data_IF_060870566634
#
_entry.id   IF_060870566634
#
_cell.length_a   1.000
_cell.length_b   1.000
_cell.length_c   1.000
_cell.angle_alpha   90.00
_cell.angle_beta   90.00
_cell.angle_gamma   90.00
#
_symmetry.space_group_name_H-M   'P 1'
#
loop_
_entity.id
_entity.type
_entity.pdbx_description
1 polymer ?
#
# COMPACT_ATOMS: atom_id res chain seq x y z
N UNK A 1 6.41 -43.07 -71.07
CA UNK A 1 5.48 -42.29 -70.36
C UNK A 1 5.93 -41.72 -69.24
N UNK A 2 6.65 -40.16 -69.11
CA UNK A 2 7.43 -40.01 -67.85
C UNK A 2 6.21 -39.25 -67.05
N UNK A 3 6.52 -39.47 -65.58
CA UNK A 3 5.49 -38.98 -64.94
C UNK A 3 6.30 -37.67 -64.25
N UNK A 4 6.05 -36.62 -64.20
CA UNK A 4 6.90 -35.36 -63.85
C UNK A 4 5.65 -35.31 -62.10
N UNK A 5 6.79 -35.74 -61.45
CA UNK A 5 6.05 -35.02 -59.68
C UNK A 5 6.50 -33.91 -59.28
N UNK A 6 5.48 -33.17 -59.12
CA UNK A 6 5.63 -31.73 -58.55
C UNK A 6 5.42 -31.95 -57.09
N UNK A 7 6.81 -31.41 -56.92
CA UNK A 7 6.90 -30.87 -55.38
C UNK A 7 6.53 -29.83 -54.81
N UNK A 8 5.56 -29.63 -54.04
CA UNK A 8 4.84 -28.92 -53.51
C UNK A 8 6.16 -28.26 -52.28
N UNK A 9 6.61 -27.41 -52.31
CA UNK A 9 7.39 -26.93 -51.32
C UNK A 9 6.33 -25.86 -50.29
N UNK A 10 6.05 -26.41 -49.21
CA UNK A 10 4.88 -25.22 -48.10
C UNK A 10 5.41 -24.66 -47.33
N UNK A 11 5.48 -23.34 -47.91
CA UNK A 11 6.04 -22.32 -47.25
C UNK A 11 5.78 -22.16 -45.79
N UNK A 12 5.82 -22.87 -44.85
CA UNK A 12 5.42 -21.98 -43.18
C UNK A 12 6.43 -20.90 -42.77
N UNK A 13 5.00 -20.11 -43.09
CA UNK A 13 5.38 -18.48 -42.42
C UNK A 13 4.71 -18.60 -41.31
N UNK A 14 6.14 -18.84 -40.24
CA UNK A 14 5.93 -18.74 -38.90
C UNK A 14 5.40 -17.07 -39.00
N UNK A 15 4.35 -16.93 -38.24
CA UNK A 15 3.48 -15.82 -37.19
C UNK A 15 4.31 -15.82 -35.89
N UNK A 16 5.65 -15.28 -36.27
CA UNK A 16 5.80 -14.55 -34.97
C UNK A 16 4.93 -13.40 -33.97
N UNK A 17 3.92 -13.80 -32.97
CA UNK A 17 3.18 -13.26 -32.58
C UNK A 17 4.06 -11.92 -31.63
N UNK A 18 4.47 -10.99 -32.24
CA UNK A 18 4.67 -10.24 -30.91
C UNK A 18 3.73 -10.32 -29.77
N UNK A 19 3.85 -11.12 -28.71
CA UNK A 19 3.35 -10.58 -27.30
C UNK A 19 3.94 -9.43 -26.95
N UNK A 20 2.80 -8.56 -26.98
CA UNK A 20 3.80 -6.89 -26.12
C UNK A 20 4.43 -7.53 -24.90
N UNK A 21 5.10 -6.68 -24.15
CA UNK A 21 5.74 -6.78 -23.10
C UNK A 21 4.08 -6.25 -22.17
N UNK A 22 4.00 -7.75 -21.44
CA UNK A 22 2.77 -7.42 -20.58
C UNK A 22 3.68 -6.50 -19.22
N UNK A 23 3.64 -5.07 -19.44
CA UNK A 23 3.83 -3.93 -18.03
C UNK A 23 3.78 -4.79 -16.83
N UNK A 24 4.79 -4.78 -15.92
CA UNK A 24 4.21 -5.77 -14.65
C UNK A 24 4.19 -4.94 -13.34
N UNK A 25 4.37 -3.59 -12.97
CA UNK A 25 4.13 -2.96 -12.03
C UNK A 25 3.16 -1.97 -12.24
N UNK A 26 2.69 -1.68 -11.37
CA UNK A 26 2.51 -2.72 -9.76
C UNK A 26 2.03 -4.27 -10.40
N UNK A 27 2.14 -4.73 -9.47
CA UNK A 27 1.24 -6.72 -9.45
C UNK A 27 -0.35 -6.39 -8.37
N UNK A 28 0.14 -5.08 -7.51
CA UNK A 28 -0.79 -5.27 -6.34
C UNK A 28 -1.51 -3.91 -6.02
N UNK A 29 -2.86 -4.20 -5.62
CA UNK A 29 -2.90 -2.54 -5.29
C UNK A 29 -4.14 -3.00 -4.00
N UNK A 30 -3.34 -2.13 -2.90
CA UNK A 30 -3.76 -1.80 -1.93
C UNK A 30 -4.37 -0.21 -1.57
N UNK A 31 -5.70 -0.65 -0.81
CA UNK A 31 -7.02 0.93 -0.81
C UNK A 31 -6.29 1.18 0.96
N UNK A 32 -6.11 2.00 0.88
CA UNK A 32 -5.60 2.29 2.03
C UNK A 32 -7.22 3.35 3.43
N UNK A 33 -7.18 2.98 4.71
CA UNK A 33 -7.45 3.79 5.81
C UNK A 33 -6.42 4.83 6.76
N UNK A 34 -6.49 5.63 6.67
CA UNK A 34 -5.47 6.16 7.77
C UNK A 34 -6.06 6.81 8.64
N UNK A 35 -5.80 6.45 10.76
CA UNK A 35 -6.64 7.00 10.84
C UNK A 35 -5.67 7.94 12.16
N UNK A 36 -5.22 9.08 12.83
CA UNK A 36 -4.30 9.63 13.38
C UNK A 36 -4.81 10.01 14.73
N UNK A 37 -4.32 9.45 15.48
CA UNK A 37 -4.93 9.85 17.30
C UNK A 37 -3.94 10.72 18.33
N UNK A 38 -4.48 12.10 18.27
CA UNK A 38 -4.12 13.13 19.30
C UNK A 38 -4.93 12.71 20.59
N UNK A 39 -3.56 13.51 21.12
CA UNK A 39 -4.07 13.39 23.15
C UNK A 39 -4.18 15.01 23.16
N UNK A 40 -5.07 15.26 24.24
CA UNK A 40 -5.20 16.88 24.79
C UNK A 40 -3.96 17.75 24.76
N UNK A 41 -3.07 17.09 24.39
CA UNK A 41 -1.04 17.64 24.91
C UNK A 41 -0.81 18.13 23.60
N UNK A 42 -1.79 17.54 22.35
CA UNK A 42 -1.47 17.62 20.56
C UNK A 42 -0.44 16.73 20.79
N UNK A 43 -0.13 15.85 21.29
CA UNK A 43 0.57 14.49 20.54
C UNK A 43 0.41 13.17 19.89
N UNK A 44 0.83 13.20 18.69
CA UNK A 44 0.67 11.78 18.66
C UNK A 44 0.71 10.43 19.42
N UNK A 45 -0.66 10.16 19.56
CA UNK A 45 -0.26 8.36 20.35
C UNK A 45 -1.03 7.42 20.20
N UNK A 46 -1.38 7.92 18.48
CA UNK A 46 -1.33 6.15 17.85
C UNK A 46 -1.93 6.35 16.37
N UNK A 47 -1.53 5.56 15.53
CA UNK A 47 -1.79 5.45 13.88
C UNK A 47 -2.53 4.20 13.95
N UNK A 48 -3.32 4.42 13.48
CA UNK A 48 -4.44 3.06 12.99
C UNK A 48 -4.41 2.77 11.06
N UNK A 49 -4.51 2.05 10.86
CA UNK A 49 -4.41 1.57 9.19
C UNK A 49 -4.89 0.37 8.60
N UNK A 50 -5.69 0.68 7.79
CA UNK A 50 -6.19 -0.56 7.39
C UNK A 50 -6.18 -0.15 5.89
N UNK A 51 -5.43 -1.64 5.63
CA UNK A 51 -5.20 -2.22 4.48
C UNK A 51 -6.62 -3.00 3.42
N UNK A 52 -6.80 -2.66 2.30
CA UNK A 52 -7.88 -3.46 1.88
C UNK A 52 -6.64 -4.02 0.03
N UNK A 53 -6.64 -4.95 0.44
CA UNK A 53 -5.85 -5.20 -0.80
C UNK A 53 -7.37 -5.84 -1.94
N UNK A 54 -6.96 -6.09 -3.15
CA UNK A 54 -7.61 -5.72 -4.40
C UNK A 54 -8.03 -7.33 -4.39
N UNK A 55 -8.83 -7.66 -5.23
CA UNK A 55 -10.02 -8.67 -5.28
C UNK A 55 -9.03 -9.78 -5.76
N UNK A 56 -8.33 -10.04 -6.92
CA UNK A 56 -7.54 -11.17 -6.97
C UNK A 56 -6.43 -11.85 -6.16
N UNK A 57 -5.83 -10.29 -6.00
CA UNK A 57 -4.56 -10.72 -4.40
C UNK A 57 -5.54 -11.38 -3.31
N UNK A 58 -6.25 -10.93 -3.08
CA UNK A 58 -7.62 -11.18 -1.62
C UNK A 58 -7.80 -12.91 -2.37
N UNK A 59 -8.68 -12.92 -2.85
CA UNK A 59 -8.98 -14.63 -3.87
C UNK A 59 -7.59 -15.82 -3.51
N UNK A 60 -6.73 -14.67 -3.91
CA UNK A 60 -5.80 -16.09 -4.36
C UNK A 60 -4.90 -16.38 -2.91
N UNK A 61 -5.07 -14.96 -1.94
CA UNK A 61 -4.36 -15.56 -0.40
C UNK A 61 -5.30 -16.35 0.54
N UNK A 62 -6.78 -15.76 0.58
CA UNK A 62 -7.40 -16.84 1.13
C UNK A 62 -7.34 -18.51 0.86
N UNK A 63 -6.83 -18.55 -0.56
CA UNK A 63 -7.23 -19.75 -1.21
C UNK A 63 -6.05 -20.14 -0.33
N UNK A 64 -4.92 -20.06 -0.38
CA UNK A 64 -3.99 -20.17 0.33
C UNK A 64 -3.30 -20.54 1.29
N UNK A 65 -3.99 -19.31 2.20
CA UNK A 65 -3.91 -19.39 3.54
C UNK A 65 -4.66 -20.50 4.05
N UNK A 66 -5.84 -20.99 3.96
CA UNK A 66 -6.96 -22.32 4.06
C UNK A 66 -5.83 -23.48 3.86
N UNK A 67 -5.30 -23.39 2.79
CA UNK A 67 -4.25 -24.64 2.23
C UNK A 67 -3.04 -25.04 2.99
N UNK A 68 -2.56 -24.24 3.49
CA UNK A 68 -1.06 -23.80 4.14
C UNK A 68 -1.55 -24.19 5.40
N UNK A 69 -2.02 -23.33 6.37
CA UNK A 69 -2.53 -23.64 7.76
C UNK A 69 -3.40 -24.89 7.89
N UNK A 70 -4.17 -25.38 7.33
CA UNK A 70 -4.75 -26.56 7.49
C UNK A 70 -5.91 -26.14 8.43
N UNK A 71 -6.76 -24.99 8.53
CA UNK A 71 -7.14 -24.51 9.78
C UNK A 71 -8.41 -23.88 9.06
N UNK A 72 -9.52 -23.71 9.68
CA UNK A 72 -10.71 -22.98 9.39
C UNK A 72 -10.48 -21.49 9.32
N UNK A 73 -10.92 -20.78 8.08
CA UNK A 73 -10.57 -19.47 7.64
C UNK A 73 -10.38 -18.97 8.94
N UNK A 74 -11.10 -18.29 9.92
CA UNK A 74 -10.48 -17.47 10.89
C UNK A 74 -9.17 -17.66 11.53
N UNK A 75 -9.40 -18.88 11.76
CA UNK A 75 -8.04 -19.23 12.57
C UNK A 75 -6.90 -18.91 11.81
N UNK A 76 -6.83 -19.49 10.52
CA UNK A 76 -5.74 -19.75 9.10
C UNK A 76 -5.45 -18.11 9.34
N UNK A 77 -6.44 -16.89 9.03
CA UNK A 77 -6.36 -15.45 9.09
C UNK A 77 -5.64 -14.77 10.23
N UNK A 78 -5.77 -15.59 11.47
CA UNK A 78 -4.63 -15.05 12.66
C UNK A 78 -3.39 -15.40 12.29
N UNK A 79 -2.86 -16.69 12.13
CA UNK A 79 -1.72 -16.85 11.64
C UNK A 79 -1.07 -16.00 10.00
N UNK A 80 -1.71 -16.06 8.95
CA UNK A 80 -1.62 -14.71 8.30
C UNK A 80 -1.48 -13.73 8.48
N UNK A 81 -2.22 -13.19 9.51
CA UNK A 81 -1.91 -11.42 9.76
C UNK A 81 -0.65 -11.69 10.70
N UNK A 82 -0.61 -12.39 11.92
CA UNK A 82 0.89 -12.25 11.98
C UNK A 82 2.47 -12.77 11.56
N UNK A 83 2.56 -13.47 10.37
CA UNK A 83 3.52 -13.68 9.51
C UNK A 83 3.00 -12.65 8.41
N UNK A 84 2.04 -11.72 7.97
CA UNK A 84 2.13 -10.32 7.41
C UNK A 84 3.20 -9.15 8.15
N UNK A 85 2.35 -9.04 9.57
CA UNK A 85 2.95 -8.18 10.08
C UNK A 85 4.50 -8.59 10.67
N UNK A 86 5.20 -9.74 10.57
CA UNK A 86 6.66 -9.62 10.73
C UNK A 86 7.24 -9.79 9.41
N UNK A 87 6.91 -9.83 8.40
CA UNK A 87 7.23 -9.81 7.46
C UNK A 87 7.39 -8.23 6.69
N UNK A 88 6.33 -7.33 7.17
CA UNK A 88 6.44 -5.78 7.35
C UNK A 88 7.68 -5.07 8.19
N UNK A 89 7.40 -6.02 9.43
CA UNK A 89 8.23 -5.15 10.29
C UNK A 89 9.92 -4.52 9.89
N UNK A 90 10.78 -5.27 9.06
CA UNK A 90 12.06 -4.84 8.63
C UNK A 90 11.60 -3.51 7.83
N UNK A 91 10.39 -3.31 6.86
CA UNK A 91 10.35 -2.63 6.41
C UNK A 91 9.69 -1.12 6.59
N UNK A 92 9.57 -0.98 8.50
CA UNK A 92 8.66 -0.15 8.71
C UNK A 92 7.26 -0.38 8.14
N UNK A 93 6.71 -1.17 7.76
CA UNK A 93 5.32 -1.14 7.67
C UNK A 93 5.24 -0.19 6.19
N UNK A 94 6.25 -0.20 5.59
CA UNK A 94 6.38 0.63 4.36
C UNK A 94 5.60 2.38 4.59
N UNK A 95 6.01 2.68 5.84
CA UNK A 95 5.29 3.57 6.43
C UNK A 95 6.33 5.05 6.84
N UNK A 96 5.94 5.97 6.16
CA UNK A 96 7.15 7.19 6.21
C UNK A 96 6.41 8.85 7.00
N UNK A 97 6.79 8.65 8.46
CA UNK A 97 6.47 9.84 9.49
C UNK A 97 7.42 10.85 9.50
N UNK A 98 7.36 11.75 8.96
CA UNK A 98 8.10 13.01 9.22
C UNK A 98 7.07 14.09 10.15
N UNK A 99 8.00 14.45 10.97
CA UNK A 99 7.48 15.67 11.99
C UNK A 99 8.72 16.43 12.26
N UNK A 100 8.73 17.75 11.27
CA UNK A 100 9.69 19.13 11.36
C UNK A 100 10.78 18.62 10.52
N UNK A 101 10.43 17.52 9.35
CA UNK A 101 12.01 16.58 8.68
C UNK A 101 12.39 15.74 9.40
N UNK A 102 12.29 15.53 10.59
CA UNK A 102 12.68 14.42 11.37
C UNK A 102 11.85 12.71 11.57
N UNK A 103 12.14 12.02 10.93
CA UNK A 103 11.81 11.06 10.82
C UNK A 103 11.44 10.19 11.87
N UNK A 104 10.23 9.65 12.60
CA UNK A 104 9.74 8.94 13.15
C UNK A 104 9.62 7.28 12.59
N UNK A 105 10.20 6.45 13.82
CA UNK A 105 9.60 5.13 13.28
C UNK A 105 8.54 4.74 14.06
N UNK A 106 7.75 3.91 13.30
CA UNK A 106 6.89 3.14 13.90
C UNK A 106 7.45 1.75 14.69
N UNK A 107 6.95 1.80 15.60
CA UNK A 107 6.80 0.40 16.25
C UNK A 107 6.07 -0.54 15.97
N UNK A 108 6.18 -1.83 16.57
CA UNK A 108 5.47 -2.67 16.18
C UNK A 108 4.05 -2.71 16.40
N UNK A 109 3.01 -2.94 15.82
CA UNK A 109 1.81 -2.78 16.23
C UNK A 109 1.46 -3.62 17.08
N UNK A 110 0.66 -3.30 17.95
CA UNK A 110 0.04 -3.76 19.35
C UNK A 110 -1.11 -4.41 19.20
N UNK A 111 -1.49 -3.95 18.36
CA UNK A 111 -3.43 -4.92 17.42
C UNK A 111 -3.38 -5.10 16.44
N UNK A 112 -3.33 -6.09 15.45
CA UNK A 112 -3.84 -6.39 13.93
C UNK A 112 -4.19 -7.77 13.90
N UNK A 113 -5.37 -7.58 12.97
CA UNK A 113 -5.83 -8.81 12.37
C UNK A 113 -5.83 -8.80 10.85
N UNK A 114 -6.17 -9.93 10.29
CA UNK A 114 -6.68 -9.89 8.98
C UNK A 114 -8.00 -10.51 8.78
N UNK A 115 -9.14 -9.87 8.14
CA UNK A 115 -10.35 -10.27 8.35
C UNK A 115 -10.68 -9.97 6.43
N UNK A 116 -11.78 -10.81 6.58
CA UNK A 116 -12.45 -11.05 4.87
C UNK A 116 -13.48 -9.80 4.99
N UNK A 117 -13.45 -8.90 3.90
CA UNK A 117 -14.51 -7.84 4.61
C UNK A 117 -15.21 -7.73 2.76
N UNK A 118 -16.46 -8.02 2.77
CA UNK A 118 -17.76 -7.75 1.69
C UNK A 118 -17.75 -6.34 0.89
N UNK A 119 -17.44 -5.91 0.09
CA UNK A 119 -18.06 -4.80 -0.78
C UNK A 119 -18.95 -5.57 -2.02
N UNK A 120 -20.22 -4.86 -2.29
CA UNK A 120 -20.40 -5.27 -3.62
C UNK A 120 -20.41 -6.46 -4.38
N UNK A 121 -20.98 -7.60 -3.51
CA UNK A 121 -20.82 -9.30 -3.46
C UNK A 121 -19.50 -9.97 -3.51
N UNK A 122 -18.42 -9.21 -3.66
CA UNK A 122 -17.06 -9.52 -3.71
C UNK A 122 -16.34 -9.29 -2.26
N UNK A 123 -15.66 -10.19 -2.31
CA UNK A 123 -14.89 -10.47 -0.64
C UNK A 123 -13.54 -10.07 -0.90
N UNK A 124 -13.02 -8.99 -0.08
CA UNK A 124 -12.06 -8.74 0.32
C UNK A 124 -10.87 -9.28 1.44
N UNK A 125 -9.67 -8.71 1.31
CA UNK A 125 -9.28 -8.90 2.88
C UNK A 125 -8.59 -7.72 3.06
N UNK A 126 -8.87 -7.69 4.32
CA UNK A 126 -8.25 -6.06 4.80
C UNK A 126 -7.27 -6.50 6.03
N UNK A 127 -6.40 -5.93 6.38
CA UNK A 127 -5.51 -5.75 7.38
C UNK A 127 -5.98 -5.03 7.71
N UNK A 128 -5.75 -4.72 9.23
CA UNK A 128 -5.75 -3.57 10.22
C UNK A 128 -4.66 -4.11 10.83
N UNK A 129 -4.17 -2.25 11.03
CA UNK A 129 -2.83 -2.43 12.34
C UNK A 129 -2.88 -1.28 13.30
N UNK A 130 -2.51 -1.66 13.93
CA UNK A 130 -2.86 -0.02 15.63
C UNK A 130 -1.75 -0.03 15.77
N UNK A 131 -1.03 1.14 15.97
CA UNK A 131 0.40 1.42 16.37
C UNK A 131 0.38 2.60 17.52
N UNK A 132 0.33 2.00 18.90
CA UNK A 132 0.67 2.99 19.79
C UNK A 132 1.87 3.57 19.65
N UNK A 133 1.69 4.73 19.84
CA UNK A 133 3.30 5.15 19.70
C UNK A 133 4.38 5.01 20.98
N UNK A 134 5.27 4.63 20.82
CA UNK A 134 6.53 4.69 21.70
C UNK A 134 6.79 6.11 22.44
N UNK A 135 7.42 7.08 20.86
CA UNK A 135 7.42 8.28 20.85
C UNK A 135 6.72 8.98 20.15
N UNK A 136 6.06 10.26 20.94
CA UNK A 136 5.09 11.08 21.00
C UNK A 136 5.19 12.29 20.26
N UNK A 137 5.37 12.08 19.07
CA UNK A 137 5.46 13.75 18.19
C UNK A 137 4.49 15.02 18.22
N UNK A 138 4.57 15.91 18.93
CA UNK A 138 3.83 17.11 18.78
C UNK A 138 3.50 17.26 17.52
N UNK A 139 2.07 16.95 17.25
CA UNK A 139 1.42 17.83 16.33
C UNK A 139 1.72 19.16 16.08
N UNK A 140 1.03 19.87 17.16
CA UNK A 140 0.11 20.98 17.21
C UNK A 140 1.56 22.18 16.46
N UNK A 141 1.36 22.79 15.78
CA UNK A 141 2.31 23.89 15.26
C UNK A 141 3.62 23.37 14.63
N UNK A 142 3.25 22.29 14.43
CA UNK A 142 4.38 21.09 13.87
C UNK A 142 3.92 20.84 12.03
N UNK A 143 5.23 20.61 11.09
CA UNK A 143 4.78 20.32 9.78
C UNK A 143 5.00 18.30 10.01
N UNK A 144 3.78 17.95 9.69
CA UNK A 144 4.04 16.75 9.76
C UNK A 144 3.42 16.03 8.06
N UNK A 145 4.19 14.93 7.54
CA UNK A 145 3.79 14.09 6.57
C UNK A 145 4.00 12.98 7.28
N UNK A 146 2.80 12.05 6.36
CA UNK A 146 2.49 10.77 6.55
C UNK A 146 2.39 10.20 4.71
N UNK A 147 3.65 9.19 4.60
CA UNK A 147 3.45 8.68 3.64
C UNK A 147 3.29 6.73 3.57
N UNK A 148 3.21 6.11 2.67
CA UNK A 148 3.09 4.63 2.42
C UNK A 148 3.26 4.52 1.06
N UNK A 149 4.16 3.19 0.67
CA UNK A 149 5.27 3.14 -0.03
C UNK A 149 5.97 1.84 -0.33
N UNK A 150 5.57 1.03 -1.22
CA UNK A 150 6.60 -0.07 -1.43
C UNK A 150 7.89 0.46 -1.81
N UNK A 151 8.89 0.49 -1.84
CA UNK A 151 10.06 1.28 -2.21
C UNK A 151 10.21 0.84 -3.79
N UNK A 152 10.24 -0.84 -3.92
CA UNK A 152 10.44 -1.44 -5.46
C UNK A 152 8.82 -0.77 -6.04
N UNK A 153 8.05 -0.71 -5.85
CA UNK A 153 6.87 -0.01 -6.18
C UNK A 153 6.11 -1.53 -6.76
N UNK A 154 6.18 -2.78 -6.59
CA UNK A 154 5.79 -3.92 -6.23
C UNK A 154 4.14 -3.82 -5.54
N UNK A 155 3.74 -3.00 -5.01
CA UNK A 155 2.63 -2.77 -4.58
C UNK A 155 2.08 -1.51 -4.52
N UNK A 156 1.09 -1.12 -5.02
CA UNK A 156 0.70 0.33 -5.16
C UNK A 156 -0.56 0.23 -4.06
N UNK A 157 -0.11 1.46 -3.60
CA UNK A 157 -0.78 1.91 -1.96
C UNK A 157 -1.56 3.66 -2.17
N UNK A 158 -2.51 3.84 -2.33
CA UNK A 158 -3.72 4.99 -2.63
C UNK A 158 -5.26 4.30 -1.36
N UNK A 159 -5.12 6.20 -0.70
CA UNK A 159 -5.99 6.28 -0.34
C UNK A 159 -7.41 6.47 -1.23
N UNK A 160 -7.13 6.67 -2.40
CA UNK A 160 -8.40 7.11 -3.12
C UNK A 160 -9.41 7.99 -3.17
N UNK A 161 -9.73 8.50 -2.07
CA UNK A 161 -10.28 9.87 -1.21
C UNK A 161 -9.38 10.45 -0.04
N UNK A 162 -9.44 11.73 0.12
CA UNK A 162 -9.16 12.04 1.08
C UNK A 162 -9.91 11.70 2.29
N UNK A 163 -11.27 11.24 2.19
CA UNK A 163 -12.31 11.28 3.45
C UNK A 163 -11.51 9.80 4.30
N UNK A 164 -10.65 8.85 3.56
CA UNK A 164 -10.23 7.73 3.81
C UNK A 164 -8.82 8.35 4.77
N UNK A 165 -8.49 9.62 5.04
CA UNK A 165 -7.29 9.94 6.17
C UNK A 165 -8.28 10.91 7.28
N UNK A 166 -8.07 10.51 8.39
CA UNK A 166 -8.70 11.13 9.41
C UNK A 166 -8.09 11.42 10.54
N UNK A 167 -8.06 12.40 11.19
CA UNK A 167 -7.45 12.48 12.81
C UNK A 167 -8.52 13.01 13.49
N UNK A 168 -8.30 11.77 14.85
CA UNK A 168 -9.45 12.28 16.14
C UNK A 168 -8.29 12.91 17.19
N UNK A 169 -9.05 13.95 17.47
CA UNK A 169 -7.93 14.84 18.42
C UNK A 169 -9.15 15.50 19.67
N UNK A 170 -8.40 15.40 20.47
CA UNK A 170 -9.36 16.49 21.30
C UNK A 170 -9.86 17.86 21.11
N UNK A 171 -10.74 18.68 22.17
CA UNK A 171 -11.85 19.61 21.67
C UNK A 171 -10.60 20.71 21.46
N UNK A 172 -10.01 21.04 22.21
CA UNK A 172 -8.91 21.76 22.09
C UNK A 172 -7.97 21.96 21.23
N UNK A 173 -8.05 21.17 20.34
CA UNK A 173 -7.26 21.07 19.07
C UNK A 173 -7.95 21.66 17.72
N UNK A 174 -7.66 21.94 16.48
CA UNK A 174 -8.55 22.09 15.27
C UNK A 174 -7.32 21.66 14.28
N UNK A 175 -7.27 20.94 13.77
CA UNK A 175 -6.51 19.65 12.72
C UNK A 175 -7.12 19.82 11.23
N UNK A 176 -6.51 20.18 10.48
CA UNK A 176 -6.52 19.51 9.42
C UNK A 176 -5.79 18.34 8.33
N UNK A 177 -6.39 18.02 7.61
CA UNK A 177 -5.35 16.82 6.38
C UNK A 177 -5.49 17.45 5.15
N UNK A 178 -4.70 16.99 4.49
CA UNK A 178 -4.28 17.30 2.89
C UNK A 178 -4.14 15.96 2.28
N UNK A 179 -4.66 15.60 1.54
CA UNK A 179 -3.56 14.24 0.65
C UNK A 179 -3.15 14.87 -0.85
N UNK A 180 -2.36 14.81 -0.71
CA UNK A 180 -1.36 14.73 -2.24
C UNK A 180 -1.28 14.17 -3.41
N UNK A 181 -1.77 13.97 -4.03
CA UNK A 181 -1.06 13.01 -5.44
C UNK A 181 0.45 13.45 -5.60
N UNK A 182 0.88 12.23 -6.28
CA UNK A 182 2.12 12.27 -7.06
C UNK A 182 2.13 13.34 -8.35
N UNK A 183 3.04 14.00 -8.29
CA UNK A 183 3.08 14.32 -9.86
C UNK A 183 3.95 13.04 -10.41
N UNK A 184 3.48 12.57 -11.71
CA UNK A 184 3.58 11.60 -12.14
C UNK A 184 3.97 11.97 -14.05
N UNK A 185 5.24 11.71 -14.38
CA UNK A 185 5.52 12.38 -16.10
C UNK A 185 5.44 10.92 -16.62
N UNK A 186 4.91 11.16 -17.65
CA UNK A 186 5.09 9.67 -18.88
C UNK A 186 6.08 9.15 -18.69
N UNK A 187 7.36 9.42 -18.90
CA UNK A 187 8.78 8.82 -18.90
C UNK A 187 8.56 7.88 -17.61
N UNK A 188 8.42 8.56 -16.24
CA UNK A 188 8.40 7.87 -14.81
C UNK A 188 7.06 6.42 -15.27
N UNK A 189 6.25 6.77 -15.43
CA UNK A 189 5.08 6.07 -16.00
C UNK A 189 5.30 5.04 -16.74
N UNK A 190 6.18 4.86 -17.97
CA UNK A 190 6.91 4.37 -19.42
C UNK A 190 7.65 3.59 -18.33
N UNK A 191 8.53 4.11 -17.62
CA UNK A 191 9.51 3.27 -17.11
C UNK A 191 9.45 2.26 -16.09
N UNK A 192 8.50 2.92 -14.82
CA UNK A 192 7.29 1.32 -14.59
C UNK A 192 7.04 0.55 -15.10
N UNK A 193 6.62 0.68 -16.19
CA UNK A 193 5.65 -0.49 -17.06
C UNK A 193 6.94 -0.64 -17.72
N UNK A 194 7.93 -0.70 -17.92
CA UNK A 194 8.90 -1.19 -18.48
C UNK A 194 9.48 -2.08 -17.65
N UNK A 195 9.46 -2.16 -15.94
CA UNK A 195 10.23 -3.22 -15.47
C UNK A 195 9.23 -4.31 -15.60
N UNK A 196 9.62 -5.71 -15.82
CA UNK A 196 9.68 -7.19 -15.62
C UNK A 196 9.28 -7.26 -14.28
N UNK A 197 8.72 -9.01 -13.85
CA UNK A 197 8.27 -9.08 -12.55
C UNK A 197 9.59 -9.64 -11.54
N UNK A 198 10.82 -9.82 -12.36
CA UNK A 198 12.03 -10.31 -11.99
C UNK A 198 13.17 -8.96 -11.45
N UNK A 199 12.77 -7.42 -11.69
CA UNK A 199 13.34 -6.57 -11.69
C UNK A 199 12.56 -5.80 -10.89
N UNK A 200 13.47 -5.01 -9.71
CA UNK A 200 13.22 -4.27 -8.87
C UNK A 200 13.91 -3.12 -8.55
N UNK A 201 13.18 -1.84 -8.88
CA UNK A 201 13.81 -0.52 -8.71
C UNK A 201 14.14 0.11 -7.02
N UNK A 202 15.29 -0.32 -7.07
CA UNK A 202 15.70 0.01 -5.34
C UNK A 202 15.61 1.50 -5.45
N UNK A 203 15.92 2.48 -6.36
CA UNK A 203 16.62 3.66 -6.33
C UNK A 203 15.30 4.55 -6.12
N UNK A 204 14.21 4.32 -5.60
CA UNK A 204 13.17 5.67 -5.06
C UNK A 204 11.89 5.55 -6.08
N UNK A 205 11.53 4.46 -6.84
CA UNK A 205 10.16 4.68 -7.77
C UNK A 205 8.83 4.26 -6.90
N UNK A 206 8.65 3.77 -5.94
CA UNK A 206 7.78 3.71 -5.01
C UNK A 206 7.54 4.77 -4.79
N UNK A 207 8.51 5.59 -4.01
CA UNK A 207 8.36 6.90 -3.64
C UNK A 207 8.04 7.99 -4.16
N UNK A 208 8.25 8.07 -5.77
CA UNK A 208 7.92 8.92 -6.65
C UNK A 208 6.50 8.71 -7.04
N UNK A 209 5.91 7.54 -7.04
CA UNK A 209 4.52 6.93 -7.04
C UNK A 209 3.51 7.40 -5.94
N UNK A 210 4.27 7.77 -4.50
CA UNK A 210 3.36 7.95 -3.19
C UNK A 210 2.80 8.76 -2.74
N UNK A 211 1.48 8.56 -2.45
CA UNK A 211 0.64 9.63 -1.92
C UNK A 211 1.37 10.18 -0.43
N UNK A 212 1.27 11.47 -0.49
CA UNK A 212 1.13 12.43 0.51
C UNK A 212 0.30 12.81 1.69
N UNK A 213 0.42 12.19 2.84
CA UNK A 213 -0.51 13.14 3.91
C UNK A 213 0.10 14.59 4.41
N UNK A 214 -0.09 15.58 4.38
CA UNK A 214 -0.12 16.65 4.80
C UNK A 214 -1.05 16.53 6.14
N UNK A 215 -0.58 17.07 7.24
CA UNK A 215 -1.63 17.06 8.70
C UNK A 215 -1.15 18.64 9.39
N UNK A 216 -1.99 19.31 9.45
CA UNK A 216 -1.54 20.75 9.58
C UNK A 216 -2.49 20.59 11.46
N UNK A 217 -1.77 20.93 12.97
CA UNK A 217 -2.80 20.87 14.08
C UNK A 217 -2.41 22.33 14.55
N UNK A 218 -3.47 22.88 14.98
CA UNK A 218 -2.93 24.31 16.08
C UNK A 218 -3.87 24.32 17.44
N UNK A 219 -3.50 24.95 18.39
CA UNK A 219 -4.47 24.73 19.74
C UNK A 219 -5.54 25.72 19.65
N UNK A 220 -6.60 25.38 19.65
CA UNK A 220 -7.38 26.55 20.11
C UNK A 220 -7.70 27.40 21.20
N UNK A 221 -7.23 28.47 20.68
CA UNK A 221 -7.42 30.12 22.22
C UNK A 221 -5.91 30.36 22.15
N UNK A 222 -4.89 29.94 21.53
CA UNK A 222 -3.18 30.78 20.94
C UNK A 222 -3.64 31.70 19.94
N UNK A 223 -4.09 32.67 20.33
CA UNK A 223 -3.92 34.19 19.51
C UNK A 223 -2.84 34.71 19.05
N UNK A 224 -2.12 34.62 17.57
CA UNK A 224 -0.63 34.84 17.42
C UNK A 224 -1.11 36.42 17.54
#
# INVERSE_FOLDING_TARGET
MMVIQKSILACCVGWITMIPPCGAHPHNWVTMRSEFVANDEGELVAINQTWRFDFFFSAILIAETVNEWQQPLPKALEFEARRMVQNLAPYQYFSVLLVNEREFQLPAPDRYALQVAKSEGQEFLELTMHFQMTQRPVLAGSTVSWSVYDPTYYIAYSHEHADNVTIRHASNLSCSQQLKLPKLTEELIAYAFSLDQTERDTDGLGRAFAEKILIACERQGEVR
#
